data_IF_694737945152
#
_entry.id   IF_694737945152
#
_cell.length_a   1.000
_cell.length_b   1.000
_cell.length_c   1.000
_cell.angle_alpha   90.00
_cell.angle_beta   90.00
_cell.angle_gamma   90.00
#
_symmetry.space_group_name_H-M   'P 1'
#
loop_
_entity.id
_entity.type
_entity.pdbx_description
1 polymer ?
#
# COMPACT_ATOMS: atom_id res chain seq x y z
N UNK A 1 22.60 -0.80 7.91
CA UNK A 1 20.99 -1.04 8.52
C UNK A 1 21.28 -2.26 9.47
N UNK A 2 20.98 -2.80 10.38
CA UNK A 2 21.06 -3.85 11.26
C UNK A 2 20.14 -4.72 10.49
N UNK A 3 20.20 -6.26 10.88
CA UNK A 3 18.62 -7.62 10.33
C UNK A 3 17.40 -6.84 10.85
N UNK A 4 17.78 -6.52 12.34
CA UNK A 4 16.53 -5.77 13.21
C UNK A 4 15.70 -4.55 11.95
N UNK A 5 16.82 -3.54 12.09
CA UNK A 5 16.24 -2.53 11.29
C UNK A 5 15.91 -2.93 9.91
N UNK A 6 16.31 -3.85 9.17
CA UNK A 6 15.48 -4.65 7.87
C UNK A 6 14.59 -5.10 7.86
N UNK A 7 14.21 -5.86 9.15
CA UNK A 7 12.92 -6.71 8.84
C UNK A 7 11.55 -5.71 9.45
N UNK A 8 12.54 -4.97 10.42
CA UNK A 8 10.88 -3.34 10.70
C UNK A 8 10.48 -3.14 9.47
N UNK A 9 11.65 -2.80 8.99
CA UNK A 9 11.58 -1.79 7.44
C UNK A 9 10.49 -2.84 6.67
N UNK A 10 10.89 -3.83 6.55
CA UNK A 10 9.93 -5.26 5.11
C UNK A 10 8.61 -5.09 5.78
N UNK A 11 8.40 -5.45 7.24
CA UNK A 11 7.31 -5.39 8.04
C UNK A 11 6.31 -4.14 7.69
N UNK A 12 6.92 -2.74 8.05
CA UNK A 12 6.41 -1.90 7.80
C UNK A 12 5.29 -1.80 6.46
N UNK A 13 7.00 -1.49 4.87
CA UNK A 13 6.33 -1.55 3.67
C UNK A 13 4.89 -2.44 3.42
N UNK A 14 5.23 -3.30 4.01
CA UNK A 14 4.48 -4.98 3.61
C UNK A 14 2.86 -4.34 4.25
N UNK A 15 2.81 -3.51 5.67
CA UNK A 15 1.34 -3.02 6.03
C UNK A 15 0.97 -2.09 5.34
N UNK A 16 1.71 -1.15 4.95
CA UNK A 16 1.26 0.05 4.16
C UNK A 16 0.80 -0.37 2.86
N UNK A 17 1.22 -1.57 2.27
CA UNK A 17 0.75 -1.92 0.86
C UNK A 17 -0.21 -2.70 0.85
N UNK A 18 -0.71 -3.54 1.96
CA UNK A 18 -1.52 -4.15 2.15
C UNK A 18 -2.94 -3.43 2.80
N UNK A 19 -2.50 -1.82 3.25
CA UNK A 19 -3.72 -0.78 3.11
C UNK A 19 -4.07 0.06 1.79
N UNK A 20 -3.02 0.16 1.00
CA UNK A 20 -3.20 0.71 -0.13
C UNK A 20 -3.88 -0.20 -1.22
N UNK A 21 -3.97 -1.72 -0.85
CA UNK A 21 -4.98 -2.37 -1.60
C UNK A 21 -5.93 -2.14 -1.81
N UNK A 22 -7.11 -1.63 -0.34
CA UNK A 22 -8.32 -0.70 -0.12
C UNK A 22 -8.94 0.13 -1.04
N UNK A 23 -7.76 0.12 -2.36
CA UNK A 23 -8.18 1.72 -2.88
C UNK A 23 -8.14 1.25 -4.59
N UNK A 24 -9.26 1.49 -5.36
CA UNK A 24 -9.26 1.25 -6.61
C UNK A 24 -8.39 3.04 -7.56
N UNK A 25 -7.12 2.96 -8.10
CA UNK A 25 -6.86 3.79 -8.70
C UNK A 25 -7.36 4.07 -9.74
N UNK A 26 -7.82 5.16 -10.67
CA UNK A 26 -8.09 5.70 -11.56
C UNK A 26 -7.08 6.64 -12.50
N UNK A 27 -5.92 5.90 -13.29
CA UNK A 27 -5.25 6.94 -13.95
C UNK A 27 -5.32 7.72 -15.24
N UNK A 28 -6.66 7.62 -15.34
CA UNK A 28 -6.96 9.15 -16.34
C UNK A 28 -7.62 10.34 -15.41
N UNK A 29 -8.00 10.28 -14.02
CA UNK A 29 -7.88 11.16 -13.05
C UNK A 29 -6.56 11.36 -12.36
N UNK A 30 -6.18 10.00 -12.16
CA UNK A 30 -4.76 10.25 -11.08
C UNK A 30 -5.55 10.30 -10.11
N UNK A 31 -6.65 9.86 -9.40
CA UNK A 31 -7.16 9.94 -8.00
C UNK A 31 -7.50 8.56 -7.31
N UNK A 32 -6.99 8.27 -6.51
CA UNK A 32 -7.67 7.20 -5.55
C UNK A 32 -9.30 6.91 -4.86
N UNK A 33 -9.93 5.72 -4.69
CA UNK A 33 -11.13 5.67 -4.64
C UNK A 33 -11.28 4.24 -3.44
N UNK A 34 -12.34 4.68 -2.62
CA UNK A 34 -12.72 3.46 -2.13
C UNK A 34 -13.88 2.28 -3.21
N UNK A 35 -14.36 2.89 -4.14
CA UNK A 35 -15.23 2.42 -5.03
C UNK A 35 -14.83 0.82 -5.31
N UNK A 36 -16.04 -0.11 -5.02
CA UNK A 36 -16.09 -1.24 -4.32
C UNK A 36 -16.21 -1.91 -6.29
N UNK A 37 -15.43 -2.81 -7.04
CA UNK A 37 -15.06 -3.57 -8.22
C UNK A 37 -16.42 -4.27 -8.20
N UNK A 38 -18.18 -3.38 -8.91
CA UNK A 38 -19.11 -4.01 -8.99
C UNK A 38 -19.45 -3.94 -10.44
#
# INVERSE_FOLDING_TARGET
MSEEDADDTLKTIVSWGRYAELFAYDEQSETFSLENPG
#
